data_IF_968117997825
#
_entry.id   IF_968117997825
#
_cell.length_a   1.000
_cell.length_b   1.000
_cell.length_c   1.000
_cell.angle_alpha   90.00
_cell.angle_beta   90.00
_cell.angle_gamma   90.00
#
_symmetry.space_group_name_H-M   'P 1'
#
loop_
_entity.id
_entity.type
_entity.pdbx_description
1 polymer ?
#
# COMPACT_ATOMS: atom_id res chain seq x y z
N UNK A 1 -27.53 13.44 -10.15
CA UNK A 1 -27.27 14.86 -10.91
C UNK A 1 -25.83 15.37 -9.74
N UNK A 2 -24.61 15.28 -10.67
CA UNK A 2 -23.66 15.92 -10.25
C UNK A 2 -23.49 17.66 -10.29
N UNK A 3 -23.90 18.30 -9.54
CA UNK A 3 -23.14 19.93 -9.89
C UNK A 3 -22.15 19.99 -10.39
N UNK A 4 -21.62 20.43 -11.37
CA UNK A 4 -19.96 20.59 -11.88
C UNK A 4 -20.27 22.07 -10.97
N UNK A 5 -18.95 22.04 -9.97
CA UNK A 5 -18.54 23.50 -9.58
C UNK A 5 -17.98 24.13 -10.83
N UNK A 6 -18.82 24.82 -11.54
CA UNK A 6 -18.09 25.83 -12.61
C UNK A 6 -17.48 27.00 -11.59
N UNK A 7 -16.45 26.70 -11.98
CA UNK A 7 -15.31 27.46 -11.83
C UNK A 7 -14.88 29.02 -12.59
N UNK A 8 -15.23 30.20 -11.92
CA UNK A 8 -15.66 31.19 -12.96
C UNK A 8 -14.12 31.33 -12.93
N UNK A 9 -13.83 31.61 -14.07
CA UNK A 9 -12.20 32.05 -14.19
C UNK A 9 -12.00 33.43 -13.65
N UNK A 10 -12.71 34.39 -13.30
CA UNK A 10 -12.46 35.20 -11.84
C UNK A 10 -12.06 35.10 -10.52
N UNK A 11 -12.25 34.17 -9.51
CA UNK A 11 -12.79 34.31 -8.23
C UNK A 11 -10.97 33.34 -7.98
N UNK A 12 -10.78 34.20 -7.12
CA UNK A 12 -9.50 34.18 -6.54
C UNK A 12 -9.19 32.71 -5.78
N UNK A 13 -8.31 32.39 -6.33
CA UNK A 13 -8.27 30.40 -5.49
C UNK A 13 -6.75 30.43 -4.60
N UNK A 14 -7.02 30.17 -3.02
CA UNK A 14 -5.73 29.92 -2.61
C UNK A 14 -5.34 28.81 -2.54
N UNK A 15 -4.03 29.00 -3.19
CA UNK A 15 -3.22 27.05 -3.61
C UNK A 15 -3.18 26.05 -2.52
N UNK A 16 -3.31 24.95 -2.27
CA UNK A 16 -3.39 24.18 -1.18
C UNK A 16 -1.62 23.97 -0.43
N UNK A 17 -0.76 23.89 -2.11
CA UNK A 17 0.46 23.74 -1.72
C UNK A 17 1.53 24.91 -0.94
N UNK A 18 1.27 26.06 -1.77
CA UNK A 18 1.85 27.15 -1.43
C UNK A 18 1.69 28.15 -1.08
N UNK A 19 0.00 28.07 -1.07
CA UNK A 19 -0.98 29.29 -0.03
C UNK A 19 -0.95 30.52 -0.93
N UNK A 20 -0.38 30.41 -2.39
CA UNK A 20 -0.02 31.52 -3.33
C UNK A 20 -1.82 31.73 -3.94
N UNK A 21 -2.31 33.12 -3.70
CA UNK A 21 -3.38 33.56 -4.81
C UNK A 21 -2.84 33.32 -6.09
N UNK A 22 -4.25 32.61 -6.63
CA UNK A 22 -3.71 32.66 -8.63
C UNK A 22 -5.15 32.61 -9.02
N UNK A 23 -5.31 32.49 -10.10
CA UNK A 23 -6.72 32.95 -11.09
C UNK A 23 -5.95 31.34 -12.32
N UNK A 24 -6.97 31.12 -12.75
CA UNK A 24 -7.30 29.75 -13.80
C UNK A 24 -6.87 28.65 -13.13
N UNK A 25 -6.75 27.67 -13.75
CA UNK A 25 -6.85 26.36 -13.35
C UNK A 25 -5.29 25.57 -12.93
N UNK A 26 -4.24 26.01 -12.61
CA UNK A 26 -2.94 25.66 -12.11
C UNK A 26 -2.50 27.53 -11.64
N UNK A 27 -1.79 26.85 -10.69
CA UNK A 27 -0.91 28.02 -9.92
C UNK A 27 0.39 28.02 -10.44
N UNK A 28 0.46 29.57 -10.58
CA UNK A 28 1.91 30.11 -11.15
C UNK A 28 3.09 29.77 -10.60
N UNK A 29 3.07 29.69 -9.47
CA UNK A 29 3.96 29.72 -8.00
C UNK A 29 4.56 27.84 -8.32
N UNK A 30 3.93 27.15 -8.24
CA UNK A 30 3.95 25.42 -8.11
C UNK A 30 2.88 24.75 -8.74
N UNK A 31 2.53 25.28 -9.77
CA UNK A 31 1.61 24.22 -11.16
C UNK A 31 0.41 23.08 -10.38
N UNK A 32 0.71 23.65 -9.18
CA UNK A 32 -1.39 22.93 -8.72
C UNK A 32 -2.27 23.34 -9.40
N UNK A 33 -2.70 22.45 -9.97
CA UNK A 33 -4.28 22.53 -9.95
C UNK A 33 -5.27 23.00 -9.33
N UNK A 34 -6.07 23.95 -9.87
CA UNK A 34 -7.19 24.76 -9.13
C UNK A 34 -8.00 23.76 -8.26
N UNK A 35 -8.74 22.82 -9.12
CA UNK A 35 -8.94 22.11 -8.60
C UNK A 35 -9.07 20.30 -8.00
N UNK A 36 -8.21 20.95 -6.52
CA UNK A 36 -7.84 20.10 -5.65
C UNK A 36 -8.74 19.55 -4.71
N UNK A 37 -9.92 18.98 -5.15
CA UNK A 37 -10.74 18.37 -4.08
C UNK A 37 -10.24 17.24 -3.30
N UNK A 38 -11.55 16.91 -2.86
CA UNK A 38 -10.91 15.90 -1.71
C UNK A 38 -10.95 14.28 -2.27
N UNK A 39 -10.19 13.16 -1.97
CA UNK A 39 -10.34 12.24 -2.74
C UNK A 39 -11.52 11.63 -2.56
N UNK A 40 -11.87 10.89 -3.96
CA UNK A 40 -12.96 10.17 -4.16
C UNK A 40 -12.69 9.12 -5.36
N UNK A 41 -13.48 7.83 -4.88
CA UNK A 41 -12.89 6.39 -5.49
C UNK A 41 -12.95 7.00 -7.05
N UNK A 42 -13.67 7.80 -8.00
CA UNK A 42 -14.02 8.25 -9.25
C UNK A 42 -12.90 8.65 -9.38
N UNK A 43 -11.98 10.01 -8.73
CA UNK A 43 -10.98 10.78 -8.71
C UNK A 43 -9.11 9.66 -8.84
N UNK A 44 -9.74 8.52 -8.13
CA UNK A 44 -8.47 7.68 -7.87
C UNK A 44 -8.59 6.86 -9.20
N UNK A 45 -9.37 6.25 -9.66
CA UNK A 45 -9.74 5.68 -11.36
C UNK A 45 -9.21 6.37 -12.27
N UNK A 46 -9.55 7.58 -12.27
CA UNK A 46 -8.58 8.14 -13.32
C UNK A 46 -8.02 8.79 -13.52
N UNK A 47 -6.95 8.86 -12.36
CA UNK A 47 -5.78 8.85 -11.90
C UNK A 47 -4.75 8.18 -12.53
N UNK A 48 -5.33 6.94 -11.87
CA UNK A 48 -4.78 5.69 -12.22
C UNK A 48 -4.57 4.68 -13.92
N UNK A 49 -5.20 5.23 -14.51
CA UNK A 49 -5.25 5.42 -16.13
C UNK A 49 -3.95 6.01 -16.23
N UNK A 50 -3.98 6.78 -16.10
CA UNK A 50 -2.97 7.88 -16.39
C UNK A 50 -1.70 7.62 -15.62
N UNK A 51 -1.29 7.20 -14.81
CA UNK A 51 -0.44 6.88 -13.81
C UNK A 51 -0.02 5.45 -14.69
N UNK A 52 -1.02 4.62 -15.44
CA UNK A 52 0.07 3.21 -15.54
C UNK A 52 0.89 3.54 -17.18
N UNK A 53 -0.09 4.69 -18.00
CA UNK A 53 1.06 4.66 -18.96
C UNK A 53 2.28 6.06 -18.83
N UNK A 54 2.26 6.32 -18.23
CA UNK A 54 3.56 7.38 -17.00
C UNK A 54 4.51 6.86 -16.16
N UNK A 55 4.71 4.93 -16.21
CA UNK A 55 5.08 4.51 -15.35
C UNK A 55 6.92 5.23 -15.20
N UNK A 56 7.51 5.42 -16.76
CA UNK A 56 8.33 6.01 -16.62
C UNK A 56 8.96 7.41 -15.99
N UNK A 57 8.16 8.32 -15.47
CA UNK A 57 7.94 10.00 -15.08
C UNK A 57 7.94 9.69 -13.64
N UNK A 58 7.85 8.37 -13.25
CA UNK A 58 8.24 8.49 -11.53
C UNK A 58 9.33 8.63 -11.22
N UNK A 59 10.16 8.18 -12.06
CA UNK A 59 11.91 8.24 -10.73
C UNK A 59 12.07 10.17 -11.31
N UNK A 60 11.12 10.50 -11.97
CA UNK A 60 11.78 12.21 -12.28
C UNK A 60 11.43 13.40 -10.86
N UNK A 61 10.30 13.21 -10.58
CA UNK A 61 10.23 13.96 -9.25
C UNK A 61 9.02 13.80 -8.36
N UNK A 62 9.75 13.67 -6.80
CA UNK A 62 9.21 13.43 -5.62
C UNK A 62 9.01 11.97 -5.00
N UNK A 63 9.67 11.19 -5.65
CA UNK A 63 9.71 9.87 -5.20
C UNK A 63 10.75 9.32 -3.95
N UNK A 64 11.67 10.26 -4.08
CA UNK A 64 12.73 10.38 -2.53
C UNK A 64 12.55 11.16 -1.91
N UNK A 65 11.51 12.29 -2.56
CA UNK A 65 11.41 12.93 -1.07
C UNK A 65 9.99 12.44 -0.19
N UNK A 66 9.25 11.64 -1.12
CA UNK A 66 8.25 10.96 -0.17
C UNK A 66 8.53 9.61 0.44
N UNK A 67 9.60 9.14 -0.07
CA UNK A 67 10.33 8.10 0.88
C UNK A 67 10.96 8.46 2.17
N UNK A 68 11.86 9.52 1.99
CA UNK A 68 12.11 10.41 3.11
C UNK A 68 10.91 10.61 4.05
N UNK A 69 10.42 11.30 3.82
CA UNK A 69 9.18 12.06 4.25
C UNK A 69 8.12 10.56 5.37
N UNK A 70 8.06 9.68 4.91
CA UNK A 70 7.41 8.75 4.98
C UNK A 70 8.06 7.92 5.88
N UNK A 71 9.14 7.89 5.99
CA UNK A 71 10.32 7.29 6.79
C UNK A 71 10.81 8.17 8.23
N UNK A 72 10.26 9.26 8.44
CA UNK A 72 10.60 10.32 9.11
C UNK A 72 9.65 10.72 10.08
N UNK A 73 8.02 10.59 9.35
CA UNK A 73 7.23 11.14 9.52
C UNK A 73 5.83 11.05 9.06
N UNK A 74 5.58 9.61 8.79
CA UNK A 74 4.74 9.28 8.46
C UNK A 74 3.22 9.87 8.15
N UNK A 75 3.03 9.57 9.30
CA UNK A 75 1.46 10.65 9.70
C UNK A 75 1.72 11.89 9.19
N UNK A 76 2.50 13.02 9.49
CA UNK A 76 2.55 14.45 8.90
C UNK A 76 2.56 14.68 7.54
N UNK A 77 3.35 13.55 6.79
CA UNK A 77 3.27 13.51 5.46
C UNK A 77 1.94 13.30 5.08
N UNK A 78 1.30 12.03 5.63
CA UNK A 78 -0.41 11.61 5.01
C UNK A 78 -1.29 13.17 5.43
N UNK A 79 -0.96 13.33 6.02
CA UNK A 79 -1.75 15.00 6.31
C UNK A 79 -2.16 15.57 5.77
N UNK A 80 -0.73 16.21 5.52
CA UNK A 80 -0.06 17.15 4.58
C UNK A 80 -0.86 16.89 3.33
N UNK A 81 -0.37 15.49 2.32
CA UNK A 81 -1.07 14.88 1.21
C UNK A 81 -2.55 15.08 1.17
N UNK A 82 -3.43 14.21 2.30
CA UNK A 82 -4.64 14.59 2.50
C UNK A 82 -4.82 15.78 1.95
N UNK A 83 -4.47 16.80 2.88
CA UNK A 83 -4.78 18.20 3.18
C UNK A 83 -4.61 19.09 1.69
N UNK A 84 -3.95 18.41 0.37
CA UNK A 84 -3.59 19.13 -0.91
C UNK A 84 -2.09 19.36 -0.81
N UNK A 85 -1.44 19.01 -0.41
CA UNK A 85 0.08 19.76 -0.28
C UNK A 85 0.81 18.51 -1.78
N UNK A 86 0.58 18.14 -2.65
CA UNK A 86 0.45 16.52 -3.44
C UNK A 86 1.68 17.28 -4.51
N UNK A 87 2.31 18.37 -4.35
CA UNK A 87 2.88 18.70 -6.23
C UNK A 87 4.77 17.72 -5.94
N UNK A 88 4.88 18.36 -4.82
CA UNK A 88 5.86 17.67 -4.56
C UNK A 88 6.57 16.67 -4.08
N UNK A 89 5.23 15.47 -4.17
CA UNK A 89 5.22 14.28 -3.75
C UNK A 89 4.64 13.72 -5.07
N UNK A 90 4.95 12.50 -5.15
CA UNK A 90 4.60 11.00 -5.76
C UNK A 90 2.92 10.44 -5.40
N UNK A 91 2.35 10.31 -6.98
CA UNK A 91 1.25 9.63 -6.54
C UNK A 91 0.74 8.37 -6.15
N UNK A 92 -0.06 8.02 -5.35
CA UNK A 92 -0.11 6.98 -4.55
C UNK A 92 0.27 5.78 -5.58
N UNK A 93 -0.32 5.44 -6.21
CA UNK A 93 -0.49 5.07 -7.20
C UNK A 93 1.06 4.73 -7.88
N UNK A 94 1.64 5.35 -8.69
CA UNK A 94 3.41 5.61 -8.72
C UNK A 94 3.92 5.18 -7.93
N UNK A 95 3.50 5.24 -6.33
CA UNK A 95 4.69 4.84 -5.24
C UNK A 95 4.25 3.33 -5.42
N UNK A 96 3.24 2.87 -5.38
CA UNK A 96 2.69 1.81 -4.95
C UNK A 96 3.49 0.68 -6.43
N UNK A 97 3.58 1.01 -7.27
CA UNK A 97 4.36 0.55 -8.52
C UNK A 97 5.68 0.91 -8.48
N UNK A 98 6.27 2.24 -8.03
CA UNK A 98 7.84 2.08 -8.22
C UNK A 98 8.51 1.41 -6.60
N UNK A 99 7.58 1.08 -5.79
CA UNK A 99 8.25 0.38 -4.60
C UNK A 99 7.77 -0.96 -5.05
N UNK A 100 6.88 -1.64 -5.62
CA UNK A 100 6.54 -3.00 -6.02
C UNK A 100 7.51 -3.61 -6.87
N UNK A 101 7.98 -2.78 -8.17
CA UNK A 101 9.23 -2.85 -9.02
C UNK A 101 10.00 -3.27 -8.17
N UNK A 102 10.65 -2.43 -7.08
CA UNK A 102 12.10 -2.34 -6.68
C UNK A 102 12.15 -3.74 -5.64
N UNK A 103 10.92 -4.27 -5.03
CA UNK A 103 10.80 -4.94 -4.25
C UNK A 103 10.64 -6.47 -4.93
N UNK A 104 9.76 -6.63 -6.05
CA UNK A 104 9.73 -7.96 -7.16
C UNK A 104 11.12 -8.35 -7.72
N UNK A 105 11.73 -7.15 -8.06
CA UNK A 105 13.17 -7.43 -8.50
C UNK A 105 14.16 -7.73 -7.43
N UNK A 106 14.06 -7.08 -6.60
CA UNK A 106 15.04 -7.92 -5.10
C UNK A 106 14.31 -9.31 -4.92
N UNK A 107 13.57 -9.47 -4.82
CA UNK A 107 12.77 -11.17 -4.75
C UNK A 107 13.36 -11.77 -5.85
N UNK A 108 13.38 -11.43 -6.99
CA UNK A 108 13.55 -11.92 -8.19
C UNK A 108 15.22 -12.65 -8.30
N UNK A 109 15.87 -11.52 -8.21
CA UNK A 109 17.56 -11.92 -7.95
C UNK A 109 17.91 -12.68 -6.65
N UNK A 110 17.17 -12.63 -5.48
CA UNK A 110 17.69 -12.90 -4.41
C UNK A 110 17.05 -14.32 -3.45
N UNK A 111 15.72 -14.36 -3.97
CA UNK A 111 14.22 -14.97 -3.38
C UNK A 111 15.08 -16.02 -3.11
N UNK A 112 15.33 -16.97 -4.52
CA UNK A 112 15.56 -18.68 -4.12
C UNK A 112 16.40 -18.94 -2.90
N UNK A 113 17.04 -18.60 -2.80
CA UNK A 113 17.84 -18.63 -2.26
C UNK A 113 17.95 -18.56 -0.60
N UNK A 114 16.70 -17.45 -0.25
CA UNK A 114 16.46 -16.84 0.76
C UNK A 114 14.61 -18.02 1.37
N UNK A 115 13.89 -18.05 0.32
CA UNK A 115 12.90 -18.86 0.84
C UNK A 115 13.46 -20.49 1.19
N UNK A 116 14.75 -21.01 1.12
CA UNK A 116 14.83 -21.87 1.54
C UNK A 116 15.64 -21.87 3.06
N UNK A 117 15.79 -20.82 2.94
CA UNK A 117 16.30 -20.56 4.86
C UNK A 117 14.73 -19.59 5.68
N UNK A 118 13.98 -19.41 4.85
CA UNK A 118 12.52 -19.38 5.82
C UNK A 118 12.18 -19.91 6.77
N UNK A 119 12.05 -20.27 7.97
CA UNK A 119 10.95 -20.96 9.14
C UNK A 119 9.96 -21.56 8.72
N UNK A 120 9.74 -20.62 7.86
CA UNK A 120 8.24 -21.47 7.21
C UNK A 120 8.47 -22.16 5.85
N UNK A 121 9.45 -22.33 5.19
CA UNK A 121 9.54 -23.00 3.70
C UNK A 121 9.82 -24.36 4.52
N UNK A 122 10.36 -25.41 5.34
CA UNK A 122 9.85 -26.59 5.64
C UNK A 122 8.53 -27.28 6.27
N UNK A 123 7.94 -26.46 6.71
CA UNK A 123 6.48 -27.37 7.29
C UNK A 123 5.41 -26.85 5.82
N UNK A 124 5.68 -26.07 5.00
CA UNK A 124 4.62 -25.80 3.65
C UNK A 124 4.71 -27.02 3.05
N UNK A 125 6.02 -27.42 2.53
CA UNK A 125 6.70 -28.61 1.62
C UNK A 125 6.01 -30.06 2.09
N UNK A 126 6.05 -30.22 2.95
CA UNK A 126 5.65 -31.77 3.82
C UNK A 126 4.26 -32.88 2.81
N UNK A 127 3.11 -31.57 2.35
CA UNK A 127 1.99 -31.80 2.01
C UNK A 127 1.80 -32.70 0.96
N UNK A 128 2.27 -33.54 0.42
CA UNK A 128 2.38 -34.31 -1.41
C UNK A 128 0.51 -34.53 -1.42
N UNK A 129 0.06 -34.30 -0.35
CA UNK A 129 -1.15 -34.62 -1.07
C UNK A 129 -2.54 -33.56 -1.48
N UNK A 130 -1.39 -32.11 -2.18
CA UNK A 130 -2.14 -31.18 -2.35
C UNK A 130 -2.07 -31.00 -3.85
N UNK A 131 -3.30 -30.66 -4.80
CA UNK A 131 -3.15 -29.97 -5.97
C UNK A 131 -2.51 -29.26 -6.75
N UNK A 132 -1.81 -28.54 -6.08
CA UNK A 132 -1.05 -27.45 -5.84
C UNK A 132 0.36 -27.06 -5.08
N UNK A 133 1.33 -27.81 -5.37
CA UNK A 133 2.29 -27.87 -4.56
C UNK A 133 2.40 -26.23 -3.56
N UNK A 134 2.39 -25.78 -2.50
CA UNK A 134 2.20 -24.79 -1.59
C UNK A 134 3.42 -24.08 -1.53
N UNK A 135 4.53 -24.63 -2.22
CA UNK A 135 5.53 -24.47 -2.28
C UNK A 135 5.57 -22.93 -3.73
N UNK A 136 5.06 -23.53 -4.99
CA UNK A 136 5.12 -22.61 -5.85
C UNK A 136 3.98 -22.00 -5.97
N UNK A 137 2.93 -21.91 -4.63
CA UNK A 137 2.02 -20.83 -4.05
C UNK A 137 2.91 -19.60 -3.69
N UNK A 138 3.58 -20.37 -2.98
CA UNK A 138 4.34 -19.56 -2.24
C UNK A 138 5.57 -18.61 -2.69
N UNK A 139 5.97 -19.44 -3.94
CA UNK A 139 7.11 -18.53 -4.59
C UNK A 139 6.49 -18.27 -5.61
N UNK A 140 5.34 -18.12 -6.21
CA UNK A 140 4.87 -16.96 -6.81
C UNK A 140 3.68 -15.61 -6.09
N UNK A 141 3.07 -15.95 -4.93
CA UNK A 141 3.27 -14.78 -3.72
C UNK A 141 4.61 -14.12 -3.85
N UNK A 142 5.61 -14.49 -3.61
CA UNK A 142 6.26 -13.92 -3.02
C UNK A 142 7.68 -13.09 -4.69
N UNK A 143 7.10 -13.94 -6.02
CA UNK A 143 7.60 -13.37 -6.75
C UNK A 143 6.80 -12.13 -7.13
N UNK A 144 5.88 -12.28 -6.85
CA UNK A 144 4.43 -10.95 -7.34
C UNK A 144 4.48 -10.03 -6.28
N UNK A 145 4.88 -9.84 -5.16
CA UNK A 145 4.88 -9.08 -4.08
C UNK A 145 3.81 -7.90 -4.58
N UNK A 146 3.78 -7.07 -5.61
CA UNK A 146 3.35 -6.11 -6.23
C UNK A 146 1.52 -6.57 -6.40
N UNK A 147 1.28 -7.80 -6.55
CA UNK A 147 0.29 -8.14 -6.96
C UNK A 147 -0.28 -8.52 -5.72
N UNK A 148 0.44 -8.97 -4.29
CA UNK A 148 -0.21 -9.06 -3.20
C UNK A 148 -0.64 -7.72 -2.11
N UNK A 149 1.01 -6.87 -2.61
CA UNK A 149 0.15 -5.31 -1.68
C UNK A 149 -0.90 -4.65 -2.58
N UNK A 150 -1.05 -4.99 -3.77
CA UNK A 150 -2.52 -4.22 -4.63
C UNK A 150 -3.57 -4.86 -4.14
N UNK A 151 -3.74 -5.94 -3.62
CA UNK A 151 -5.12 -6.92 -2.75
C UNK A 151 -5.06 -6.26 -1.06
N UNK A 152 -3.72 -6.00 -0.70
CA UNK A 152 -4.02 -5.79 0.55
C UNK A 152 -3.80 -4.32 0.66
N UNK A 153 -4.14 -3.12 -0.21
CA UNK A 153 -4.45 -1.98 0.08
C UNK A 153 -5.93 -2.03 -0.19
N UNK A 154 -7.03 -2.33 -0.74
CA UNK A 154 -8.22 -2.00 -0.81
C UNK A 154 -8.82 -2.77 0.68
N UNK A 155 -8.29 -3.99 1.18
CA UNK A 155 -8.57 -4.56 1.89
C UNK A 155 -8.60 -4.31 3.69
N UNK A 156 -7.58 -3.59 3.74
CA UNK A 156 -6.72 -3.29 4.67
C UNK A 156 -7.69 -1.29 5.07
N UNK A 157 -7.99 -0.41 3.64
CA UNK A 157 -8.72 0.35 4.13
C UNK A 157 -9.81 0.03 4.34
N UNK A 158 -10.78 -1.15 3.91
CA UNK A 158 -12.31 -1.69 4.73
C UNK A 158 -11.75 -1.19 6.57
N UNK A 159 -11.18 -2.34 6.56
CA UNK A 159 -10.68 -2.34 7.85
C UNK A 159 -10.19 -0.94 9.03
N UNK A 160 -9.31 -0.07 8.27
CA UNK A 160 -9.06 0.76 8.82
C UNK A 160 -10.18 1.82 8.42
N UNK A 161 -10.52 2.12 7.88
CA UNK A 161 -12.04 3.05 7.80
C UNK A 161 -13.17 2.71 8.53
N UNK A 162 -13.10 1.29 8.81
CA UNK A 162 -13.73 0.69 10.31
C UNK A 162 -13.62 1.30 11.45
N UNK A 163 -11.78 1.15 12.03
CA UNK A 163 -11.15 1.22 13.21
C UNK A 163 -10.98 2.42 13.65
N UNK A 164 -11.14 3.16 12.52
CA UNK A 164 -10.76 4.85 12.90
C UNK A 164 -12.17 5.91 12.23
N UNK A 165 -13.44 5.16 12.13
CA UNK A 165 -14.26 5.91 11.45
C UNK A 165 -14.26 7.58 12.14
N UNK A 166 -14.34 7.43 13.19
CA UNK A 166 -14.45 8.59 14.32
C UNK A 166 -13.69 10.07 13.67
N UNK A 167 -12.78 9.77 12.70
CA UNK A 167 -11.72 10.65 12.16
C UNK A 167 -12.06 11.62 11.35
N UNK A 168 -13.20 10.79 10.82
CA UNK A 168 -13.82 11.56 9.51
C UNK A 168 -13.26 11.25 8.20
N UNK A 169 -12.51 10.59 7.99
CA UNK A 169 -11.88 10.00 6.43
C UNK A 169 -12.69 9.10 5.99
N UNK A 170 -12.55 9.13 4.36
CA UNK A 170 -13.85 8.76 3.65
C UNK A 170 -12.89 7.66 3.05
N UNK A 171 -13.37 6.34 3.00
CA UNK A 171 -12.82 5.36 2.19
C UNK A 171 -11.61 5.75 1.32
N UNK A 172 -12.28 6.39 0.27
CA UNK A 172 -10.40 6.69 -0.57
C UNK A 172 -9.56 7.57 -0.25
N UNK A 173 -9.52 8.21 1.15
CA UNK A 173 -8.52 8.39 1.86
C UNK A 173 -7.83 7.17 2.35
N UNK A 174 -8.41 6.59 3.08
CA UNK A 174 -8.12 5.45 3.67
C UNK A 174 -7.16 4.58 2.49
N UNK A 175 -8.22 4.38 1.13
CA UNK A 175 -6.85 4.31 0.07
C UNK A 175 -6.00 4.41 -0.35
N UNK A 176 -5.58 6.22 -0.27
CA UNK A 176 -4.89 6.56 -0.49
C UNK A 176 -3.10 6.64 0.75
N UNK A 177 -4.00 6.45 1.77
CA UNK A 177 -2.92 6.04 2.85
C UNK A 177 -2.58 4.82 2.93
N UNK A 178 -3.53 3.80 2.69
CA UNK A 178 -2.96 2.14 3.26
C UNK A 178 -2.17 1.97 1.71
N UNK A 179 -2.48 2.65 0.62
CA UNK A 179 -1.54 2.30 -1.03
C UNK A 179 0.27 3.19 0.29
N UNK A 180 0.30 4.15 0.20
CA UNK A 180 1.64 4.91 0.83
C UNK A 180 1.73 3.98 1.89
N UNK A 181 1.43 3.43 3.10
CA UNK A 181 1.78 2.66 4.10
C UNK A 181 2.45 1.37 3.89
N UNK A 182 1.58 0.65 3.60
CA UNK A 182 1.64 -0.97 3.19
C UNK A 182 3.07 -1.14 2.22
N UNK A 183 3.01 0.16 0.81
CA UNK A 183 4.31 0.27 0.03
C UNK A 183 5.63 0.34 0.59
N UNK A 184 5.34 1.51 1.52
CA UNK A 184 6.81 1.40 2.34
C UNK A 184 7.26 0.75 3.82
N UNK A 185 6.51 -0.01 3.82
CA UNK A 185 6.69 -1.38 4.78
C UNK A 185 7.23 -2.42 4.00
N UNK A 186 6.40 -2.39 3.01
CA UNK A 186 7.14 -3.70 1.77
C UNK A 186 8.50 -3.36 1.33
N UNK A 187 8.62 -2.09 1.25
CA UNK A 187 10.08 -1.27 0.99
C UNK A 187 11.06 -1.64 1.96
N UNK A 188 10.75 -1.25 3.41
CA UNK A 188 11.55 -1.69 4.69
C UNK A 188 11.90 -2.76 4.73
N UNK A 189 10.95 -3.96 4.82
CA UNK A 189 10.80 -5.45 4.22
C UNK A 189 11.97 -6.04 3.66
N UNK A 190 11.89 -5.59 2.29
CA UNK A 190 12.70 -5.36 0.66
C UNK A 190 14.05 -4.98 1.37
N UNK A 191 14.55 -4.37 1.66
CA UNK A 191 15.52 -3.53 2.08
C UNK A 191 16.30 -4.29 3.28
N UNK A 192 15.82 -5.25 3.96
CA UNK A 192 16.15 -5.66 4.96
C UNK A 192 16.53 -7.33 4.74
N UNK A 193 15.93 -7.22 3.71
CA UNK A 193 15.72 -8.98 3.04
C UNK A 193 16.80 -9.74 3.30
N UNK A 194 18.03 -8.97 2.52
CA UNK A 194 19.04 -9.48 2.56
C UNK A 194 20.15 -10.19 3.40
N UNK A 195 19.55 -9.45 5.01
CA UNK A 195 20.09 -9.54 6.24
C UNK A 195 20.20 -11.56 6.40
N UNK A 196 18.94 -12.21 5.89
CA UNK A 196 18.37 -13.11 5.90
C UNK A 196 19.54 -14.39 5.38
N UNK A 197 20.64 -14.04 4.53
CA UNK A 197 21.65 -15.02 4.22
C UNK A 197 22.77 -14.90 5.11
N UNK A 198 22.79 -14.49 6.29
CA UNK A 198 24.22 -14.01 6.54
C UNK A 198 23.65 -14.57 8.02
N UNK A 199 22.52 -14.49 9.06
CA UNK A 199 22.60 -14.73 9.92
C UNK A 199 21.05 -15.62 10.32
N UNK A 200 21.04 -15.89 11.71
CA UNK A 200 19.73 -16.52 12.16
C UNK A 200 18.28 -16.28 11.58
N UNK A 201 17.87 -17.10 10.58
CA UNK A 201 16.61 -17.00 9.97
C UNK A 201 15.54 -16.58 10.83
N UNK A 202 15.22 -16.79 11.73
CA UNK A 202 13.92 -16.69 12.91
C UNK A 202 13.96 -16.04 13.62
N UNK A 203 15.26 -15.36 14.09
CA UNK A 203 15.50 -13.97 14.69
C UNK A 203 15.05 -13.31 13.80
N UNK A 204 15.99 -12.87 12.81
CA UNK A 204 15.44 -11.56 11.74
C UNK A 204 14.19 -12.06 11.06
N UNK A 205 13.46 -13.05 10.82
CA UNK A 205 12.35 -12.80 10.51
C UNK A 205 11.14 -12.40 11.73
N UNK A 206 11.52 -12.75 12.99
CA UNK A 206 10.80 -12.12 13.84
C UNK A 206 10.98 -10.60 14.23
N UNK A 207 12.10 -10.09 14.19
CA UNK A 207 12.55 -8.93 13.98
C UNK A 207 11.75 -7.79 12.86
N UNK A 208 11.95 -8.42 11.42
CA UNK A 208 11.52 -7.81 11.03
C UNK A 208 9.60 -7.38 10.67
N UNK A 209 9.29 -8.46 11.49
CA UNK A 209 7.93 -8.41 11.54
C UNK A 209 7.34 -7.34 13.03
N UNK A 210 8.53 -7.72 13.68
CA UNK A 210 8.18 -6.30 14.80
C UNK A 210 8.25 -5.13 14.71
N UNK A 211 9.53 -4.49 13.11
CA UNK A 211 9.88 -3.57 13.00
C UNK A 211 8.36 -3.15 12.04
N UNK A 212 7.42 -3.99 11.06
CA UNK A 212 7.29 -3.86 10.43
C UNK A 212 5.44 -3.43 10.97
N UNK A 213 5.21 -4.39 12.44
CA UNK A 213 4.40 -3.97 13.53
C UNK A 213 4.33 -2.42 13.77
N UNK A 214 5.73 -2.04 14.81
CA UNK A 214 5.78 -0.73 14.94
C UNK A 214 5.63 0.16 14.08
N UNK A 215 6.68 0.29 13.00
CA UNK A 215 6.18 0.82 11.80
C UNK A 215 4.46 1.57 11.36
N UNK A 216 3.93 0.78 11.38
CA UNK A 216 2.41 1.22 11.21
C UNK A 216 1.95 1.04 12.43
N UNK A 217 1.98 0.75 13.70
CA UNK A 217 1.38 1.71 14.96
C UNK A 217 1.85 3.29 14.90
N UNK A 218 3.09 3.03 15.09
CA UNK A 218 3.77 4.47 14.83
C UNK A 218 3.11 5.41 13.64
N UNK A 219 3.00 4.94 12.64
CA UNK A 219 2.57 6.23 11.24
C UNK A 219 0.89 6.20 11.72
N UNK A 220 -0.19 5.27 12.14
CA UNK A 220 -1.67 5.40 12.37
C UNK A 220 -1.13 6.18 13.72
N UNK A 221 -0.83 5.57 14.57
CA UNK A 221 -0.89 6.54 15.89
C UNK A 221 0.07 8.36 15.41
N UNK A 222 0.46 8.74 14.72
CA UNK A 222 0.97 10.48 14.55
C UNK A 222 -0.18 10.52 13.51
N UNK A 223 -0.59 9.46 12.74
CA UNK A 223 -1.45 10.51 11.40
C UNK A 223 -3.33 10.72 12.07
N UNK A 224 -3.61 9.53 12.93
CA UNK A 224 -4.76 10.10 13.35
C UNK A 224 -4.89 10.18 14.78
N UNK A 225 -3.81 10.86 15.74
CA UNK A 225 -4.00 11.73 16.72
C UNK A 225 -4.14 10.95 18.10
N UNK A 226 -4.39 9.76 17.70
CA UNK A 226 -4.91 8.73 19.04
C UNK A 226 -4.05 8.85 20.76
N UNK A 227 -4.64 9.41 21.43
CA UNK A 227 -4.76 9.54 22.67
C UNK A 227 -5.04 8.31 23.56
N UNK A 228 -4.72 8.05 24.38
CA UNK A 228 -3.31 7.39 25.06
C UNK A 228 -2.82 6.40 24.37
N UNK A 229 -1.73 6.21 24.25
CA UNK A 229 -0.58 5.36 23.24
C UNK A 229 -1.53 3.95 23.48
N UNK A 230 -1.71 3.29 24.46
CA UNK A 230 -1.97 2.03 24.20
C UNK A 230 -3.17 1.55 23.20
N UNK A 231 -4.51 3.06 23.38
CA UNK A 231 -5.42 2.59 22.57
C UNK A 231 -5.37 2.77 21.46
N UNK A 232 -4.19 3.35 20.56
CA UNK A 232 -3.42 3.33 19.29
C UNK A 232 -2.78 2.35 19.21
N UNK A 233 -2.14 1.37 19.76
CA UNK A 233 -1.39 0.31 19.34
C UNK A 233 -2.75 -1.22 19.64
N UNK A 234 -3.34 -1.08 20.19
CA UNK A 234 -4.67 -1.70 20.11
C UNK A 234 -5.63 -1.51 19.03
N UNK A 235 -6.00 -0.57 19.11
CA UNK A 235 -6.46 0.12 16.81
C UNK A 235 -5.41 -0.41 16.08
N UNK A 236 -4.39 -0.49 16.02
CA UNK A 236 -3.55 -0.58 15.10
C UNK A 236 -2.86 -2.42 15.03
N UNK A 237 -3.07 -2.89 15.54
CA UNK A 237 -2.95 -4.69 16.14
C UNK A 237 -4.22 -5.56 15.44
N UNK A 238 -5.34 -4.66 15.86
CA UNK A 238 -6.37 -5.20 15.37
C UNK A 238 -6.98 -4.59 14.09
N UNK A 239 -6.66 -3.99 13.58
CA UNK A 239 -6.52 -2.97 12.05
C UNK A 239 -5.62 -4.37 10.82
N UNK A 240 -4.80 -4.85 11.75
CA UNK A 240 -3.34 -5.59 10.72
C UNK A 240 -4.47 -6.94 11.10
N UNK A 241 -5.11 -7.32 12.23
CA UNK A 241 -5.01 -9.02 12.41
C UNK A 241 -6.28 -9.22 11.39
N UNK A 242 -7.67 -8.04 11.22
CA UNK A 242 -8.50 -8.00 10.34
C UNK A 242 -8.09 -7.78 9.07
N UNK A 243 -7.40 -7.13 8.46
CA UNK A 243 -6.48 -7.03 7.30
C UNK A 243 -6.43 -8.22 7.04
N UNK A 244 -5.29 -8.80 7.54
CA UNK A 244 -4.51 -10.16 7.17
C UNK A 244 -5.69 -11.33 7.69
N UNK A 245 -6.99 -11.23 8.19
CA UNK A 245 -7.93 -12.29 7.89
C UNK A 245 -8.69 -11.78 7.20
N UNK A 246 -8.89 -10.57 6.67
CA UNK A 246 -9.60 -10.74 5.02
C UNK A 246 -8.96 -11.06 4.14
N UNK A 247 -7.93 -10.85 4.20
CA UNK A 247 -6.52 -11.16 2.63
C UNK A 247 -6.59 -12.66 2.85
N UNK A 248 -6.64 -13.82 3.93
CA UNK A 248 -7.02 -15.13 4.03
C UNK A 248 -8.41 -15.71 3.39
N UNK A 249 -9.13 -14.61 3.94
CA UNK A 249 -11.00 -15.27 3.44
C UNK A 249 -10.65 -14.97 1.77
N UNK A 250 -9.94 -13.76 1.45
CA UNK A 250 -10.04 -13.50 -0.22
C UNK A 250 -9.60 -14.42 -1.05
N UNK A 251 -8.05 -15.11 -0.44
CA UNK A 251 -7.54 -16.04 -0.96
C UNK A 251 -8.13 -17.69 -1.34
N UNK A 252 -8.74 -17.58 -0.11
CA UNK A 252 -9.69 -19.42 0.18
C UNK A 252 -10.69 -18.93 -0.70
N UNK A 253 -11.23 -17.44 -0.70
CA UNK A 253 -12.26 -17.89 -1.98
C UNK A 253 -11.84 -18.19 -3.29
N UNK A 254 -10.68 -16.97 -3.67
CA UNK A 254 -10.13 -16.97 -4.95
C UNK A 254 -10.26 -18.24 -5.74
N UNK A 255 -9.29 -19.18 -4.18
CA UNK A 255 -8.60 -20.80 -4.76
C UNK A 255 -9.91 -21.96 -4.65
N UNK A 256 -11.03 -21.50 -4.30
CA UNK A 256 -11.92 -22.21 -4.28
C UNK A 256 -12.86 -22.10 -5.41
N UNK A 257 -13.03 -21.34 -6.53
CA UNK A 257 -13.19 -20.63 -7.28
C UNK A 257 -12.83 -21.15 -8.86
N UNK A 258 -11.43 -20.63 -8.60
CA UNK A 258 -10.45 -21.51 -9.45
C UNK A 258 -10.37 -23.25 -9.68
N UNK A 259 -10.47 -23.78 -8.01
CA UNK A 259 -10.87 -25.23 -8.39
C UNK A 259 -11.76 -25.54 -8.81
N UNK A 260 -12.89 -24.83 -8.47
CA UNK A 260 -14.08 -25.19 -8.92
C UNK A 260 -14.28 -25.40 -10.36
N UNK A 261 -13.97 -24.15 -11.18
CA UNK A 261 -13.73 -23.72 -12.69
C UNK A 261 -12.94 -24.95 -13.10
N UNK A 262 -12.06 -25.46 -13.06
CA UNK A 262 -10.87 -26.69 -13.55
C UNK A 262 -11.51 -28.05 -13.31
N UNK A 263 -12.09 -28.17 -12.23
CA UNK A 263 -13.05 -28.98 -11.94
C UNK A 263 -14.33 -29.17 -12.97
N UNK A 264 -14.75 -28.41 -13.06
CA UNK A 264 -16.21 -28.58 -14.20
C UNK A 264 -15.60 -28.00 -15.64
N UNK A 265 -14.49 -27.89 -15.50
CA UNK A 265 -13.54 -27.82 -17.36
C UNK A 265 -13.58 -29.48 -17.62
N UNK A 266 -13.31 -29.89 -16.69
CA UNK A 266 -12.96 -31.84 -16.78
C UNK A 266 -11.01 -31.57 -16.45
N UNK A 267 -10.63 -30.59 -16.18
CA UNK A 267 -9.50 -30.56 -16.00
C UNK A 267 -8.63 -31.11 -14.77
N UNK A 268 -9.55 -31.48 -13.47
CA UNK A 268 -9.49 -31.82 -12.62
C UNK A 268 -9.97 -33.44 -12.59
N UNK A 269 -9.19 -34.40 -12.86
CA UNK A 269 -9.78 -35.41 -12.18
C UNK A 269 -9.48 -36.33 -10.50
N UNK A 270 -10.29 -36.81 -9.88
CA UNK A 270 -9.90 -37.31 -8.59
C UNK A 270 -8.75 -38.02 -8.36
#
# INVERSE_FOLDING_TARGET
>A
MSEKLQIHDHDPIVCKNCHHIFHGKYCSECGQKAETNRFTIKHIIETTSHAFLNVFFFFERGASLTFKELLISPGQFLRNYLSGKRVSHITPIGYVLLVGTISTLLYTYLGDEMMMNMPFGEQLVNDKNKIISTKDIVKYITEHQVLSTLIMIPLTSMVTQRVYKKIGYNYAEHLVVNAFLLSQQSMINSFFMPLLLISDSKLISLAMTFVSYTYLTWSYHQLFQITPLGKSIFKSIMAVLLGYLLLILFSSLVGGVVVGVLHAAGKLKH
#
